data_IF_800798910184
#
_entry.id   IF_800798910184
#
_cell.length_a   1.000
_cell.length_b   1.000
_cell.length_c   1.000
_cell.angle_alpha   90.00
_cell.angle_beta   90.00
_cell.angle_gamma   90.00
#
_symmetry.space_group_name_H-M   'P 1'
#
loop_
_entity.id
_entity.type
_entity.pdbx_description
1 polymer ?
#
# COMPACT_ATOMS: atom_id res chain seq x y z
N UNK A 1 24.65 28.57 -16.21
CA UNK A 1 24.86 27.95 -14.74
C UNK A 1 25.16 26.83 -14.09
N UNK A 2 26.05 26.72 -12.61
CA UNK A 2 26.52 26.26 -12.44
C UNK A 2 26.18 24.66 -12.24
N UNK A 3 26.98 23.46 -12.33
CA UNK A 3 26.97 22.06 -12.60
C UNK A 3 26.03 21.40 -11.27
N UNK A 4 26.23 22.41 -10.32
CA UNK A 4 25.68 22.37 -8.67
C UNK A 4 24.28 22.54 -9.08
N UNK A 5 23.55 23.64 -9.26
CA UNK A 5 22.24 24.34 -9.40
C UNK A 5 21.57 23.28 -10.19
N UNK A 6 21.97 22.79 -11.48
CA UNK A 6 21.45 21.65 -12.39
C UNK A 6 21.56 20.24 -11.81
N UNK A 7 22.31 20.19 -10.78
CA UNK A 7 21.91 18.81 -10.06
C UNK A 7 21.03 19.19 -8.76
N UNK A 8 21.00 20.10 -8.29
CA UNK A 8 20.29 20.40 -7.27
C UNK A 8 18.47 20.65 -7.61
N UNK A 9 18.18 21.30 -8.49
CA UNK A 9 17.04 21.22 -9.21
C UNK A 9 16.70 19.86 -9.99
N UNK A 10 17.46 18.94 -10.30
CA UNK A 10 17.20 17.30 -10.87
C UNK A 10 16.83 17.09 -9.45
N UNK A 11 17.34 16.73 -8.30
CA UNK A 11 17.41 15.95 -6.66
C UNK A 11 15.56 16.83 -6.58
N UNK A 12 15.54 18.25 -6.69
CA UNK A 12 14.14 18.82 -6.08
C UNK A 12 13.09 18.22 -7.06
N UNK A 13 13.17 17.99 -8.12
CA UNK A 13 12.09 17.28 -8.85
C UNK A 13 11.80 16.11 -8.81
N UNK A 14 12.78 15.22 -8.62
CA UNK A 14 12.65 14.08 -8.17
C UNK A 14 11.80 13.43 -6.72
N UNK A 15 12.44 14.64 -5.47
CA UNK A 15 11.24 14.44 -4.58
C UNK A 15 10.34 14.92 -4.62
N UNK A 16 9.93 15.81 -5.49
CA UNK A 16 8.15 16.76 -5.35
C UNK A 16 7.92 15.03 -6.67
N UNK A 17 8.31 14.65 -7.42
CA UNK A 17 7.62 13.41 -7.81
C UNK A 17 7.50 11.82 -6.65
N UNK A 18 8.52 11.90 -6.24
CA UNK A 18 8.63 10.81 -5.22
C UNK A 18 7.04 11.06 -4.27
N UNK A 19 6.92 12.66 -3.78
CA UNK A 19 5.71 13.53 -2.75
C UNK A 19 4.73 13.09 -3.38
N UNK A 20 4.38 13.60 -4.63
CA UNK A 20 3.25 13.90 -5.60
C UNK A 20 2.84 12.06 -5.49
N UNK A 21 3.64 11.24 -6.03
CA UNK A 21 3.23 9.82 -5.83
C UNK A 21 2.44 9.33 -4.81
N UNK A 22 3.83 9.46 -3.33
CA UNK A 22 3.22 8.98 -2.36
C UNK A 22 1.29 9.35 -2.06
N UNK A 23 1.29 10.74 -1.81
CA UNK A 23 -0.13 11.30 -1.97
C UNK A 23 -1.28 10.41 -2.48
N UNK A 24 -1.08 10.67 -4.14
CA UNK A 24 -1.65 9.38 -5.10
C UNK A 24 -1.85 8.24 -4.13
N UNK A 25 -0.64 7.22 -4.15
CA UNK A 25 -0.85 6.28 -3.39
C UNK A 25 -1.52 5.90 -2.19
N UNK A 26 -1.83 7.35 -1.03
CA UNK A 26 -2.34 6.79 0.16
C UNK A 26 -3.79 7.51 -0.06
N UNK A 27 -4.02 8.64 -0.35
CA UNK A 27 -5.38 9.39 -0.61
C UNK A 27 -6.11 8.38 -1.72
N UNK A 28 -5.70 7.51 -2.58
CA UNK A 28 -6.18 6.30 -3.81
C UNK A 28 -6.64 5.55 -2.33
N UNK A 29 -5.71 4.92 -2.38
CA UNK A 29 -5.80 3.36 -0.93
C UNK A 29 -7.23 3.39 -0.09
N UNK A 30 -7.04 4.91 0.56
CA UNK A 30 -8.12 4.59 1.71
C UNK A 30 -9.65 5.26 1.18
N UNK A 31 -10.19 5.88 0.41
CA UNK A 31 -11.11 6.02 -0.49
C UNK A 31 -11.24 4.69 -1.15
N UNK A 32 -10.82 4.02 -2.02
CA UNK A 32 -10.97 2.62 -2.70
C UNK A 32 -11.17 1.55 -1.28
N UNK A 33 -10.40 1.39 -0.32
CA UNK A 33 -11.05 0.46 1.26
C UNK A 33 -12.28 0.67 1.62
N UNK A 34 -12.06 1.86 1.77
CA UNK A 34 -13.52 2.25 2.47
C UNK A 34 -14.81 1.92 1.95
N UNK A 35 -14.68 1.97 0.09
CA UNK A 35 -16.00 1.59 -0.60
C UNK A 35 -16.02 0.75 -1.37
N UNK A 36 -14.82 -0.64 -0.69
CA UNK A 36 -15.11 -1.82 -0.62
C UNK A 36 -15.71 -2.57 0.43
N UNK A 37 -15.14 -2.30 1.36
CA UNK A 37 -16.07 -2.61 2.46
C UNK A 37 -17.37 -2.08 3.12
N UNK A 38 -17.79 -1.03 2.00
CA UNK A 38 -19.20 -1.00 1.92
C UNK A 38 -19.76 -1.45 1.32
N UNK A 39 -19.02 -2.07 -0.12
CA UNK A 39 -19.92 -3.06 -0.98
C UNK A 39 -19.90 -4.55 -0.65
N UNK A 40 -18.71 -5.06 0.26
CA UNK A 40 -18.67 -6.13 0.73
C UNK A 40 -19.99 -6.13 1.97
N UNK A 41 -20.13 -5.10 2.46
CA UNK A 41 -21.49 -5.02 3.75
C UNK A 41 -22.66 -5.54 3.01
N UNK A 42 -22.79 -4.74 2.19
CA UNK A 42 -23.93 -4.26 1.02
C UNK A 42 -24.23 -6.09 0.71
N UNK A 43 -23.56 -6.52 -0.06
CA UNK A 43 -23.52 -7.82 -1.05
C UNK A 43 -23.53 -9.04 0.00
N UNK A 44 -22.75 -8.70 1.41
CA UNK A 44 -23.16 -10.13 2.57
C UNK A 44 -24.37 -9.86 2.99
N UNK A 45 -25.19 -8.44 3.23
CA UNK A 45 -26.66 -8.23 3.36
C UNK A 45 -27.62 -9.20 2.68
N UNK A 46 -27.28 -8.34 1.09
CA UNK A 46 -28.02 -9.25 0.04
C UNK A 46 -28.37 -10.96 0.05
N UNK A 47 -27.19 -11.16 0.08
CA UNK A 47 -26.64 -13.07 -0.01
C UNK A 47 -27.35 -13.40 1.71
N UNK A 48 -27.53 -12.90 2.63
CA UNK A 48 -28.48 -13.05 3.78
C UNK A 48 -29.64 -12.96 3.84
N UNK A 49 -30.45 -11.80 3.26
CA UNK A 49 -31.43 -12.02 3.00
C UNK A 49 -32.12 -13.31 1.79
N UNK A 50 -31.50 -13.03 0.83
CA UNK A 50 -31.40 -14.25 0.13
C UNK A 50 -31.49 -15.59 0.23
N UNK A 51 -30.74 -16.02 1.81
CA UNK A 51 -30.60 -17.11 2.02
C UNK A 51 -31.83 -17.59 3.23
N UNK A 52 -32.18 -16.55 3.50
CA UNK A 52 -33.04 -16.70 4.97
C UNK A 52 -34.56 -16.77 3.89
N UNK A 53 -35.09 -15.71 2.55
CA UNK A 53 -35.95 -16.35 1.93
C UNK A 53 -35.84 -17.62 0.99
N UNK A 54 -34.71 -18.37 0.79
CA UNK A 54 -34.84 -19.45 0.38
C UNK A 54 -35.17 -20.33 1.59
N UNK A 55 -34.56 -20.19 2.73
CA UNK A 55 -35.38 -21.13 4.01
C UNK A 55 -36.47 -20.98 4.22
N UNK A 56 -37.09 -19.98 4.22
CA UNK A 56 -38.56 -20.02 4.72
C UNK A 56 -39.21 -20.43 3.53
N UNK A 57 -38.79 -20.28 2.09
CA UNK A 57 -39.79 -20.64 1.38
C UNK A 57 -39.63 -22.53 1.24
N UNK A 58 -38.53 -22.87 1.21
CA UNK A 58 -38.36 -24.73 1.40
C UNK A 58 -39.28 -25.55 2.51
N UNK A 59 -38.96 -24.24 3.64
CA UNK A 59 -40.06 -24.17 5.05
C UNK A 59 -41.84 -24.53 4.87
N UNK A 60 -41.98 -23.48 3.86
CA UNK A 60 -43.64 -23.08 3.73
C UNK A 60 -43.77 -24.23 2.88
N UNK A 61 -43.41 -24.98 1.97
CA UNK A 61 -43.63 -25.84 0.77
C UNK A 61 -43.40 -27.15 1.53
N UNK A 62 -42.39 -27.22 2.33
CA UNK A 62 -42.64 -28.95 3.39
C UNK A 62 -43.44 -28.83 4.53
N UNK A 63 -43.85 -27.75 4.65
CA UNK A 63 -45.29 -27.69 5.87
C UNK A 63 -46.86 -28.56 4.76
N UNK A 64 -46.37 -27.38 3.78
CA UNK A 64 -47.88 -27.32 2.83
C UNK A 64 -47.47 -28.76 2.16
N UNK A 65 -46.47 -29.24 1.93
CA UNK A 65 -46.74 -30.76 0.98
C UNK A 65 -47.15 -32.08 2.37
N UNK A 66 -46.57 -31.77 3.76
CA UNK A 66 -47.48 -32.55 4.54
C UNK A 66 -48.72 -32.36 4.25
N UNK A 67 -49.29 -31.14 4.74
CA UNK A 67 -50.40 -31.10 4.67
C UNK A 67 -51.50 -31.78 4.08
N UNK A 68 -51.07 -31.22 2.45
CA UNK A 68 -51.47 -31.93 1.16
C UNK A 68 -51.55 -33.44 1.54
N UNK A 69 -50.22 -34.43 2.22
CA UNK A 69 -50.24 -35.82 2.00
C UNK A 69 -51.04 -35.68 2.95
N UNK A 70 -51.25 -35.39 4.32
CA UNK A 70 -51.83 -35.72 5.45
C UNK A 70 -53.80 -35.82 4.82
N UNK A 71 -53.86 -34.28 3.97
CA UNK A 71 -55.51 -34.25 3.77
C UNK A 71 -55.99 -35.70 2.62
N UNK A 72 -54.68 -35.73 1.96
CA UNK A 72 -55.42 -36.95 1.05
C UNK A 72 -55.10 -38.34 1.64
N UNK A 73 -54.44 -38.26 2.82
CA UNK A 73 -54.63 -39.85 3.50
C UNK A 73 -56.17 -40.06 3.79
N UNK A 74 -56.72 -38.84 4.71
CA UNK A 74 -57.71 -38.44 5.60
C UNK A 74 -58.99 -38.85 4.36
N UNK A 75 -58.78 -38.38 2.97
CA UNK A 75 -59.61 -38.68 2.27
C UNK A 75 -60.04 -40.35 1.90
N UNK A 76 -58.72 -41.17 1.42
CA UNK A 76 -58.57 -42.14 0.60
C UNK A 76 -58.77 -43.12 1.57
N UNK A 77 -58.17 -43.29 2.97
CA UNK A 77 -58.25 -44.24 4.34
C UNK A 77 -59.41 -43.81 5.37
N UNK A 78 -60.27 -42.43 5.52
CA UNK A 78 -60.70 -42.05 6.83
C UNK A 78 -62.40 -41.98 6.05
N UNK A 79 -61.76 -41.57 4.45
CA UNK A 79 -63.46 -40.94 3.93
C UNK A 79 -64.06 -40.31 4.52
N UNK A 80 -62.95 -39.33 4.56
CA UNK A 80 -63.33 -37.74 5.23
C UNK A 80 -63.62 -36.88 4.37
N UNK A 81 -64.70 -36.04 4.71
CA UNK A 81 -65.43 -34.96 3.38
C UNK A 81 -64.76 -34.03 3.63
N UNK A 82 -63.47 -33.30 2.43
CA UNK A 82 -62.81 -32.37 1.86
C UNK A 82 -63.68 -30.89 2.63
N UNK A 83 -62.81 -30.08 3.28
CA UNK A 83 -63.48 -28.99 3.11
C UNK A 83 -63.20 -27.56 1.89
N UNK A 84 -63.78 -27.02 1.10
CA UNK A 84 -63.22 -26.23 0.05
C UNK A 84 -62.33 -24.99 0.41
N UNK A 85 -62.55 -24.66 1.76
CA UNK A 85 -61.78 -23.22 2.36
C UNK A 85 -60.54 -23.68 2.25
N UNK A 86 -60.00 -25.26 3.15
CA UNK A 86 -58.79 -25.74 2.95
C UNK A 86 -57.58 -26.01 1.93
N UNK A 87 -58.71 -26.30 1.03
CA UNK A 87 -58.02 -26.48 -0.04
C UNK A 87 -57.55 -25.25 -0.98
N UNK A 88 -58.58 -24.11 -0.71
CA UNK A 88 -58.43 -22.16 -1.41
C UNK A 88 -56.81 -21.83 -0.45
N UNK A 89 -56.76 -22.02 0.88
CA UNK A 89 -55.67 -21.74 1.60
C UNK A 89 -55.25 -22.33 1.60
N UNK A 90 -54.55 -23.78 0.80
CA UNK A 90 -53.42 -24.42 0.50
C UNK A 90 -52.96 -24.30 -0.68
N UNK A 91 -54.05 -23.88 -1.66
CA UNK A 91 -53.64 -23.19 -2.99
C UNK A 91 -53.22 -22.06 -3.13
N UNK A 92 -53.34 -21.09 -2.14
CA UNK A 92 -52.92 -19.60 -1.97
C UNK A 92 -51.61 -19.62 -1.22
N UNK A 93 -51.17 -20.91 -0.42
CA UNK A 93 -50.13 -20.94 -0.02
C UNK A 93 -49.33 -21.31 -1.33
N UNK A 94 -49.52 -22.37 -2.07
CA UNK A 94 -48.77 -22.40 -2.87
C UNK A 94 -48.85 -21.68 -4.10
N UNK A 95 -49.51 -20.40 -4.23
CA UNK A 95 -49.13 -19.54 -5.39
C UNK A 95 -48.39 -18.38 -4.70
N UNK A 96 -48.14 -18.07 -3.16
CA UNK A 96 -47.48 -17.01 -2.78
C UNK A 96 -45.92 -17.97 -3.04
N UNK A 97 -45.72 -18.95 -2.25
CA UNK A 97 -44.39 -19.88 -2.30
C UNK A 97 -43.95 -19.92 -3.92
N UNK A 98 -44.93 -19.93 -5.10
CA UNK A 98 -44.47 -19.80 -6.28
C UNK A 98 -44.16 -18.50 -6.42
N UNK A 99 -44.72 -17.44 -6.50
CA UNK A 99 -44.15 -15.90 -6.03
C UNK A 99 -43.05 -15.80 -5.98
N UNK A 100 -42.30 -16.44 -4.60
CA UNK A 100 -41.60 -16.18 -4.02
C UNK A 100 -40.33 -16.65 -4.87
N UNK A 101 -40.83 -17.74 -5.32
CA UNK A 101 -39.60 -18.82 -6.33
C UNK A 101 -39.35 -17.58 -7.37
N UNK A 102 -40.27 -17.22 -8.39
CA UNK A 102 -40.18 -16.46 -9.10
C UNK A 102 -39.01 -15.08 -9.12
N UNK A 103 -39.57 -14.61 -8.20
CA UNK A 103 -38.90 -13.28 -7.24
C UNK A 103 -37.40 -13.68 -7.52
N UNK A 104 -37.04 -14.92 -6.42
CA UNK A 104 -35.80 -14.78 -5.85
C UNK A 104 -34.75 -15.29 -7.11
N UNK A 105 -35.54 -15.98 -8.30
CA UNK A 105 -34.71 -16.95 -9.73
C UNK A 105 -34.41 -15.38 -10.18
N UNK A 106 -35.38 -14.04 -10.23
CA UNK A 106 -34.96 -13.02 -10.64
C UNK A 106 -33.74 -12.36 -9.81
N UNK A 107 -34.19 -12.33 -9.22
CA UNK A 107 -32.82 -11.72 -8.02
C UNK A 107 -31.07 -12.31 -8.15
N UNK A 108 -31.54 -13.75 -7.82
CA UNK A 108 -30.21 -14.58 -7.49
C UNK A 108 -28.83 -14.33 -8.97
N UNK A 109 -29.38 -14.32 -10.09
CA UNK A 109 -28.10 -13.71 -10.95
C UNK A 109 -27.09 -12.42 -10.92
N UNK A 110 -28.01 -11.24 -10.43
CA UNK A 110 -27.41 -9.86 -10.25
C UNK A 110 -26.31 -9.84 -9.00
N UNK A 111 -27.15 -10.78 -7.80
CA UNK A 111 -26.66 -11.03 -6.49
C UNK A 111 -25.09 -12.00 -6.57
N UNK A 112 -25.53 -13.07 -7.51
CA UNK A 112 -24.10 -13.81 -7.88
C UNK A 112 -22.99 -13.14 -8.84
N UNK A 113 -23.16 -12.33 -9.48
CA UNK A 113 -22.51 -11.57 -10.60
C UNK A 113 -21.82 -10.36 -9.66
N UNK A 114 -22.89 -9.90 -8.91
CA UNK A 114 -21.95 -8.89 -8.14
C UNK A 114 -20.87 -9.41 -6.98
N UNK A 115 -21.44 -10.68 -6.30
CA UNK A 115 -20.19 -11.38 -5.63
C UNK A 115 -18.91 -12.03 -6.40
N UNK A 116 -19.32 -12.48 -7.29
CA UNK A 116 -18.54 -12.73 -8.14
C UNK A 116 -17.21 -11.83 -8.04
N UNK A 117 -17.85 -10.50 -8.86
CA UNK A 117 -17.15 -9.47 -9.35
C UNK A 117 -16.34 -8.65 -8.43
N UNK A 118 -16.78 -9.04 -6.98
CA UNK A 118 -16.24 -8.46 -5.76
C UNK A 118 -15.06 -9.65 -5.47
N UNK A 119 -15.82 -10.88 -5.50
CA UNK A 119 -14.73 -11.66 -4.81
C UNK A 119 -13.00 -11.29 -6.34
N UNK A 120 -13.57 -11.41 -6.98
CA UNK A 120 -12.22 -11.47 -7.98
C UNK A 120 -10.93 -10.23 -8.12
N UNK A 121 -12.00 -9.20 -8.13
CA UNK A 121 -11.13 -7.59 -7.50
C UNK A 121 -10.80 -7.74 -5.97
N UNK A 122 -10.94 -8.00 -4.93
CA UNK A 122 -10.07 -8.72 -4.04
C UNK A 122 -9.03 -9.60 -4.31
N UNK A 123 -9.64 -10.58 -5.11
CA UNK A 123 -8.15 -11.66 -5.42
C UNK A 123 -6.92 -11.09 -5.88
N UNK A 124 -7.36 -10.23 -7.16
CA UNK A 124 -6.58 -9.41 -7.75
C UNK A 124 -6.02 -8.68 -6.99
N UNK A 125 -5.92 -7.64 -5.33
CA UNK A 125 -5.53 -7.15 -4.36
C UNK A 125 -4.81 -7.97 -3.73
N UNK A 126 -4.62 -9.09 -3.34
CA UNK A 126 -4.40 -10.12 -2.83
C UNK A 126 -3.33 -10.40 -3.36
N UNK A 127 -2.79 -11.07 -4.83
CA UNK A 127 -2.17 -11.14 -5.71
C UNK A 127 -0.98 -10.52 -6.11
N UNK A 128 -1.36 -9.24 -5.83
CA UNK A 128 -0.42 -7.91 -5.98
C UNK A 128 0.23 -7.81 -4.91
N UNK A 129 -0.63 -7.91 -3.82
CA UNK A 129 0.35 -7.65 -2.03
C UNK A 129 1.32 -9.16 -1.82
N UNK A 130 0.72 -10.32 -2.73
CA UNK A 130 1.63 -11.32 -2.72
C UNK A 130 2.86 -11.46 -3.56
N UNK A 131 2.73 -10.77 -4.42
CA UNK A 131 3.93 -9.98 -5.17
C UNK A 131 4.55 -9.16 -5.09
N UNK A 132 4.37 -8.21 -4.59
CA UNK A 132 5.41 -7.68 -3.37
C UNK A 132 5.81 -8.58 -2.61
N UNK A 133 4.95 -9.20 -1.63
CA UNK A 133 6.15 -9.76 -0.54
C UNK A 133 6.81 -10.94 -1.17
N UNK A 134 7.50 -11.29 -2.15
CA UNK A 134 7.63 -12.20 -2.92
C UNK A 134 9.38 -11.78 -3.64
N UNK A 135 8.61 -10.39 -4.01
CA UNK A 135 9.59 -10.04 -4.84
C UNK A 135 10.38 -8.57 -3.71
N UNK A 136 9.95 -7.96 -2.41
CA UNK A 136 10.50 -7.76 -1.88
C UNK A 136 12.39 -8.00 -1.22
N UNK A 137 12.18 -9.34 -1.03
CA UNK A 137 13.40 -9.37 -0.54
C UNK A 137 14.59 -9.23 -1.08
N UNK A 138 14.33 -9.79 -2.81
CA UNK A 138 15.41 -9.72 -3.98
C UNK A 138 16.16 -8.36 -4.14
N UNK A 139 15.10 -7.59 -3.86
CA UNK A 139 14.81 -5.95 -4.46
C UNK A 139 16.19 -5.31 -3.05
N UNK A 140 15.53 -5.45 -2.17
CA UNK A 140 16.67 -5.15 -0.43
C UNK A 140 18.15 -5.87 -1.12
N UNK A 141 17.98 -7.16 -1.27
CA UNK A 141 19.50 -7.83 -1.56
C UNK A 141 20.14 -7.29 -2.13
N UNK A 142 19.70 -6.83 -3.54
CA UNK A 142 20.62 -5.96 -4.49
C UNK A 142 20.72 -4.23 -4.26
N UNK A 143 19.36 -3.77 -3.47
CA UNK A 143 20.33 -2.70 -2.95
C UNK A 143 21.35 -2.50 -1.28
N UNK A 144 21.34 -3.74 -0.96
CA UNK A 144 22.15 -3.97 -0.02
C UNK A 144 23.76 -4.08 -0.76
N UNK A 145 23.94 -5.09 -1.63
CA UNK A 145 25.09 -5.40 -2.46
C UNK A 145 25.67 -3.83 -3.39
N UNK A 146 24.59 -3.17 -3.32
CA UNK A 146 25.15 -1.81 -4.19
C UNK A 146 25.33 -0.83 -3.18
N UNK A 147 25.03 -0.81 -1.64
CA UNK A 147 25.19 0.03 -0.61
C UNK A 147 26.69 -0.31 -0.34
N UNK A 148 27.20 -1.90 -0.13
CA UNK A 148 28.12 -2.17 0.33
C UNK A 148 29.39 -1.72 -0.87
N UNK A 149 28.97 -2.04 -2.15
CA UNK A 149 30.05 -1.76 -2.83
C UNK A 149 30.76 -0.25 -3.30
N UNK A 150 29.39 0.72 -2.70
CA UNK A 150 29.48 2.25 -2.60
C UNK A 150 30.74 2.66 -1.47
N UNK A 151 30.11 2.04 -0.71
CA UNK A 151 30.57 2.07 1.12
C UNK A 151 32.07 1.24 0.90
N UNK A 152 32.70 0.72 -0.34
CA UNK A 152 33.67 0.14 -0.22
C UNK A 152 35.01 1.14 -1.02
N UNK A 153 33.91 1.73 -2.14
CA UNK A 153 34.56 2.96 -2.86
C UNK A 153 34.90 4.09 -1.96
N UNK A 154 34.28 4.65 -1.24
CA UNK A 154 34.48 5.70 0.05
C UNK A 154 35.44 5.35 0.79
N UNK A 155 35.81 4.13 1.16
CA UNK A 155 36.67 3.49 1.88
C UNK A 155 38.23 3.69 1.37
N UNK A 156 38.03 3.23 0.01
CA UNK A 156 39.18 3.67 -0.78
C UNK A 156 39.33 4.78 -0.99
N UNK A 157 38.70 5.96 -1.13
CA UNK A 157 38.88 7.64 -1.32
C UNK A 157 39.42 8.05 -0.12
N UNK A 158 38.66 7.99 0.48
CA UNK A 158 39.12 8.44 2.23
C UNK A 158 40.31 7.98 2.32
N UNK A 159 41.31 6.98 2.31
CA UNK A 159 42.53 6.40 2.52
C UNK A 159 43.07 7.03 1.64
N UNK A 160 43.11 7.28 0.53
CA UNK A 160 43.81 8.05 -0.69
C UNK A 160 43.80 9.67 -0.07
N UNK A 161 42.70 10.07 -0.30
CA UNK A 161 43.07 11.47 0.37
C UNK A 161 43.55 11.35 1.48
N UNK A 162 43.73 10.55 2.60
CA UNK A 162 44.72 10.80 3.83
C UNK A 162 46.35 10.56 3.62
N UNK A 163 46.30 9.65 2.56
CA UNK A 163 47.57 9.17 1.78
C UNK A 163 48.32 10.38 1.11
N UNK A 164 47.42 11.29 0.37
CA UNK A 164 47.82 12.51 -0.30
C UNK A 164 47.96 13.67 0.74
N UNK A 165 47.35 13.95 1.62
CA UNK A 165 47.57 14.84 2.53
C UNK A 165 48.68 14.66 3.23
N UNK A 166 49.16 13.43 3.61
CA UNK A 166 50.40 12.82 4.47
C UNK A 166 51.52 13.43 3.31
N UNK A 167 51.62 13.02 2.14
CA UNK A 167 52.58 13.58 0.92
C UNK A 167 52.00 14.89 1.09
N UNK A 168 51.68 15.53 1.02
CA UNK A 168 51.71 17.37 0.73
C UNK A 168 52.36 17.64 2.32
N UNK A 169 52.64 17.08 3.27
CA UNK A 169 53.00 17.39 4.66
C UNK A 169 54.56 16.93 4.80
N UNK A 170 54.76 15.91 3.87
CA UNK A 170 56.18 15.30 3.40
C UNK A 170 57.03 16.45 2.55
N UNK A 171 56.20 17.39 1.72
CA UNK A 171 56.97 18.50 1.00
C UNK A 171 56.93 19.61 0.89
N UNK A 172 56.21 20.00 2.46
CA UNK A 172 56.76 20.92 3.09
C UNK A 172 58.18 21.03 3.73
N UNK A 173 59.23 21.76 3.66
CA UNK A 173 60.30 21.60 4.11
C UNK A 173 60.03 22.32 5.48
N UNK A 174 60.53 21.27 6.42
CA UNK A 174 61.17 21.65 7.96
C UNK A 174 62.62 22.35 7.81
N UNK A 175 62.08 23.86 7.94
CA UNK A 175 62.90 24.90 8.24
C UNK A 175 63.10 24.59 9.88
N UNK A 176 64.72 24.82 9.71
CA UNK A 176 65.23 24.97 11.53
C UNK A 176 66.03 23.39 11.95
N UNK A 177 67.31 22.51 12.15
CA UNK A 177 67.92 23.21 12.51
C UNK A 177 68.68 22.59 12.49
N UNK A 178 70.52 22.39 12.40
CA UNK A 178 71.78 22.53 12.70
C UNK A 178 72.40 22.98 12.28
N UNK A 179 73.08 24.00 12.88
CA UNK A 179 73.93 24.95 13.30
C UNK A 179 75.78 24.93 12.80
N UNK A 180 76.41 25.25 11.65
CA UNK A 180 77.46 25.75 12.15
C UNK A 180 77.95 26.70 11.15
N UNK A 181 79.05 27.49 11.34
CA UNK A 181 79.72 28.15 10.79
C UNK A 181 79.86 29.94 11.06
N UNK A 182 79.89 30.74 11.92
CA UNK A 182 81.02 31.11 12.02
C UNK A 182 81.65 32.74 10.97
N UNK A 183 81.31 33.83 11.89
CA UNK A 183 82.19 35.06 12.07
C UNK A 183 81.37 36.36 10.77
N UNK A 184 80.93 37.11 11.21
CA UNK A 184 81.41 38.80 11.79
C UNK A 184 80.59 39.76 11.97
N UNK A 185 80.68 40.65 12.48
CA UNK A 185 79.31 41.61 13.07
C UNK A 185 79.29 42.94 12.20
N UNK A 186 78.79 43.67 12.04
CA UNK A 186 78.31 45.14 12.28
C UNK A 186 76.85 45.82 12.78
N UNK A 187 77.05 46.29 13.77
CA UNK A 187 76.72 47.46 14.18
C UNK A 187 74.86 48.22 13.89
N UNK A 188 74.05 48.23 14.59
CA UNK A 188 73.27 49.02 15.04
C UNK A 188 72.29 49.39 14.21
N UNK A 189 71.01 49.77 14.17
CA UNK A 189 70.21 50.19 15.27
C UNK A 189 68.80 49.69 15.42
N UNK A 190 68.06 50.29 16.68
CA UNK A 190 66.99 49.73 17.34
C UNK A 190 65.56 50.75 17.43
N UNK A 191 64.58 50.06 17.36
CA UNK A 191 63.52 50.61 16.44
C UNK A 191 62.38 52.28 17.12
N UNK A 192 61.63 52.43 16.57
CA UNK A 192 59.88 52.09 16.98
C UNK A 192 59.27 51.56 16.46
N UNK A 193 57.80 51.44 16.38
CA UNK A 193 56.53 50.94 16.06
C UNK A 193 55.77 51.74 15.59
N UNK A 194 54.66 52.23 14.67
CA UNK A 194 53.63 52.51 14.97
C UNK A 194 52.76 53.73 14.95
N UNK A 195 51.50 54.51 14.79
CA UNK A 195 50.74 54.30 13.77
C UNK A 195 49.87 55.05 13.07
N UNK A 196 49.08 55.09 12.22
CA UNK A 196 48.06 55.82 11.67
C UNK A 196 47.70 55.65 9.87
N UNK A 197 46.62 54.84 9.84
CA UNK A 197 45.24 55.47 9.32
C UNK A 197 44.95 56.38 7.84
N UNK A 198 44.07 56.14 6.94
CA UNK A 198 43.10 56.51 6.77
C UNK A 198 42.81 56.02 5.72
N UNK A 199 41.67 55.42 6.34
CA UNK A 199 40.40 55.03 5.15
C UNK A 199 40.23 56.26 4.25
N UNK A 200 39.97 56.61 2.73
CA UNK A 200 38.91 57.61 2.18
C UNK A 200 37.67 56.83 1.24
N UNK A 201 36.97 56.87 1.76
CA UNK A 201 36.23 56.99 0.58
C UNK A 201 35.75 57.65 -0.54
N UNK A 202 35.34 57.64 -1.65
CA UNK A 202 34.37 57.93 -2.67
C UNK A 202 34.28 57.14 -3.75
#
# INVERSE_FOLDING_TARGET
MSQAQAHSVRETIRDTFIKIRAMLLAGGEQVWQAGMDQERVRLSREEDLYKQEMLRLEKDLSDLESTVEELRGNVINRKTRVNMSDVENMALVLSKSSKTVADLKLRFPGLQDGMKTFLSSEMEKVMREEKFLKEEPERLESALRRCKKLTGTLVTLKRLMEKLASVQEQRLPCSNSSTDGRLSPTVTETPPITPTSSQHSK
#
